data_IF_438194563949
#
_entry.id   IF_438194563949
#
_cell.length_a   1.000
_cell.length_b   1.000
_cell.length_c   1.000
_cell.angle_alpha   90.00
_cell.angle_beta   90.00
_cell.angle_gamma   90.00
#
_symmetry.space_group_name_H-M   'P 1'
#
loop_
_entity.id
_entity.type
_entity.pdbx_description
1 polymer ?
#
# COMPACT_ATOMS: atom_id res chain seq x y z
N UNK A 1 5.95 6.70 12.46
CA UNK A 1 5.54 5.42 11.92
C UNK A 1 6.83 4.49 11.54
N UNK A 2 6.27 3.52 12.51
CA UNK A 2 7.07 2.22 12.10
C UNK A 2 6.70 1.33 11.22
N UNK A 3 7.48 0.80 10.05
CA UNK A 3 6.84 -0.41 9.14
C UNK A 3 7.31 -1.47 9.48
N UNK A 4 6.30 -2.62 9.28
CA UNK A 4 7.28 -4.01 9.10
C UNK A 4 6.79 -4.73 7.74
N UNK A 5 7.22 -5.70 7.90
CA UNK A 5 6.66 -6.40 6.62
C UNK A 5 7.84 -8.16 6.99
N UNK A 6 7.14 -8.92 6.32
CA UNK A 6 8.59 -10.44 5.99
C UNK A 6 9.35 -9.96 5.16
N UNK A 7 10.65 -10.21 4.88
CA UNK A 7 11.53 -10.39 4.00
C UNK A 7 11.16 -11.20 2.68
N UNK A 8 11.00 -12.36 3.19
CA UNK A 8 10.63 -12.79 1.69
C UNK A 8 9.60 -12.90 0.96
N UNK A 9 8.65 -11.88 1.60
CA UNK A 9 7.50 -11.21 1.04
C UNK A 9 8.01 -10.08 0.21
N UNK A 10 8.75 -9.42 0.74
CA UNK A 10 9.03 -7.88 0.37
C UNK A 10 10.08 -8.70 -1.02
N UNK A 11 10.88 -9.71 -0.73
CA UNK A 11 11.26 -10.31 -2.20
C UNK A 11 10.54 -10.74 -3.46
N UNK A 12 9.49 -10.85 -3.16
CA UNK A 12 8.66 -11.81 -3.84
C UNK A 12 7.47 -10.74 -4.23
N UNK A 13 7.26 -9.34 -3.51
CA UNK A 13 6.70 -8.30 -4.35
C UNK A 13 7.25 -7.59 -5.08
N UNK A 14 8.80 -7.29 -5.00
CA UNK A 14 9.50 -6.66 -5.60
C UNK A 14 9.64 -7.74 -7.13
N UNK A 15 9.79 -9.19 -6.85
CA UNK A 15 10.03 -9.87 -8.54
C UNK A 15 8.40 -9.73 -8.84
N UNK A 16 7.62 -9.79 -8.18
CA UNK A 16 6.39 -9.91 -9.10
C UNK A 16 5.55 -8.71 -9.00
N UNK A 17 5.73 -7.61 -8.69
CA UNK A 17 5.46 -6.06 -9.19
C UNK A 17 6.29 -5.42 -9.41
N UNK A 18 7.40 -5.32 -9.52
CA UNK A 18 8.41 -4.46 -9.39
C UNK A 18 8.40 -3.18 -8.46
N UNK A 19 7.30 -3.20 -7.37
CA UNK A 19 7.61 -2.50 -6.15
C UNK A 19 8.23 -2.71 -4.72
N UNK A 20 9.54 -2.04 -4.18
CA UNK A 20 9.87 -2.31 -3.07
C UNK A 20 8.76 -2.01 -2.24
N UNK A 21 8.89 -2.66 -0.81
CA UNK A 21 7.90 -2.20 0.54
C UNK A 21 8.68 -1.27 0.70
N UNK A 22 9.67 -0.90 0.85
CA UNK A 22 10.88 0.22 1.56
C UNK A 22 10.17 1.89 0.21
N UNK A 23 9.83 1.45 -0.97
CA UNK A 23 8.88 2.07 -1.65
C UNK A 23 8.06 2.26 -1.20
N UNK A 24 7.09 1.51 -0.92
CA UNK A 24 5.76 1.56 -0.87
C UNK A 24 5.49 2.42 0.43
N UNK A 25 6.31 1.35 1.33
CA UNK A 25 5.87 2.91 2.80
C UNK A 25 5.88 4.58 2.55
N UNK A 26 6.81 4.59 1.44
CA UNK A 26 6.64 6.24 1.45
C UNK A 26 5.06 6.88 0.37
N UNK A 27 3.88 5.88 0.28
CA UNK A 27 2.85 6.08 0.19
C UNK A 27 2.15 6.70 1.51
N UNK A 28 2.40 6.45 2.52
CA UNK A 28 1.70 6.91 3.60
C UNK A 28 2.57 8.41 4.15
N UNK A 29 3.27 9.38 3.51
CA UNK A 29 3.43 10.63 3.33
C UNK A 29 3.07 10.99 2.45
N UNK A 30 2.38 10.80 0.89
CA UNK A 30 1.38 11.33 0.66
C UNK A 30 -0.02 11.78 1.20
N UNK A 31 0.18 13.49 1.21
CA UNK A 31 -1.16 14.03 2.04
C UNK A 31 -2.63 13.73 1.28
N UNK A 32 -2.37 13.40 0.13
CA UNK A 32 -3.39 13.27 -1.10
C UNK A 32 -4.08 11.64 -0.99
N UNK A 33 -2.90 10.81 0.12
CA UNK A 33 -3.28 9.61 -0.50
C UNK A 33 -4.48 8.95 0.01
N UNK A 34 -5.46 8.12 -0.24
CA UNK A 34 -7.04 7.77 0.12
C UNK A 34 -6.59 6.27 0.78
N UNK A 35 -7.15 6.33 2.24
CA UNK A 35 -7.17 4.41 2.62
C UNK A 35 -8.36 4.03 2.96
N UNK A 36 -8.69 3.02 2.76
CA UNK A 36 -9.89 2.39 2.38
C UNK A 36 -9.67 1.16 3.35
N UNK A 37 -10.87 0.19 3.85
CA UNK A 37 -11.21 -0.99 4.52
C UNK A 37 -11.48 -1.99 3.02
N UNK A 38 -10.10 -3.14 3.59
CA UNK A 38 -10.38 -4.43 2.66
C UNK A 38 -11.51 -5.59 2.86
N UNK A 39 -12.36 -5.16 2.10
CA UNK A 39 -13.91 -6.46 2.68
C UNK A 39 -13.22 -7.42 2.51
N UNK A 40 -13.06 -7.99 1.78
CA UNK A 40 -12.87 -9.63 0.91
C UNK A 40 -11.70 -10.46 2.48
N UNK A 41 -11.28 -9.56 3.04
CA UNK A 41 -10.26 -10.33 3.86
C UNK A 41 -10.79 -9.85 5.62
N UNK A 42 -11.14 -11.48 5.55
CA UNK A 42 -11.50 -11.84 7.15
C UNK A 42 -11.54 -11.33 8.17
N UNK A 43 -12.15 -11.77 9.10
CA UNK A 43 -12.96 -11.84 11.06
C UNK A 43 -12.09 -11.54 11.58
N UNK A 44 -10.91 -11.25 11.27
CA UNK A 44 -9.78 -11.44 12.57
C UNK A 44 -8.61 -10.47 12.59
N UNK A 45 -7.91 -9.64 11.20
CA UNK A 45 -7.02 -8.77 11.45
C UNK A 45 -7.94 -7.90 10.66
N UNK A 46 -7.90 -6.40 10.93
CA UNK A 46 -8.20 -5.19 10.15
C UNK A 46 -7.23 -5.19 8.95
N UNK A 47 -7.68 -5.49 7.74
CA UNK A 47 -6.76 -4.90 6.45
C UNK A 47 -7.06 -3.63 6.04
N UNK A 48 -6.37 -3.04 5.21
CA UNK A 48 -6.25 -1.98 4.66
C UNK A 48 -6.04 -1.34 3.55
N UNK A 49 -6.49 -0.61 2.68
CA UNK A 49 -5.80 -0.49 1.22
C UNK A 49 -5.35 0.97 1.13
N UNK A 50 -4.37 1.19 1.12
CA UNK A 50 -4.10 3.07 0.54
C UNK A 50 -3.46 2.95 -0.66
N UNK A 51 -3.92 4.03 -1.46
CA UNK A 51 -3.77 4.12 -2.64
C UNK A 51 -2.81 6.21 -2.79
N UNK A 52 -1.75 6.08 -3.06
CA UNK A 52 -1.22 7.03 -3.13
C UNK A 52 0.22 6.99 -4.02
N UNK A 53 0.78 7.90 -3.86
CA UNK A 53 1.68 8.54 -4.70
C UNK A 53 3.28 8.00 -4.01
N UNK A 54 4.55 7.44 -4.80
CA UNK A 54 5.23 7.11 -3.77
C UNK A 54 6.35 8.03 -4.26
N UNK A 55 7.43 8.40 -3.54
CA UNK A 55 8.50 9.57 -3.57
C UNK A 55 9.27 9.32 -5.17
N UNK A 56 8.29 7.95 -5.56
CA UNK A 56 9.50 8.27 -7.08
C UNK A 56 8.27 8.14 -8.37
N UNK A 57 7.18 9.26 -7.62
CA UNK A 57 6.41 9.83 -8.77
C UNK A 57 5.11 8.38 -8.90
N UNK A 58 5.62 7.12 -8.49
CA UNK A 58 4.56 6.24 -8.88
C UNK A 58 3.45 6.08 -7.77
N UNK A 59 1.96 6.17 -8.58
CA UNK A 59 0.32 5.85 -7.74
C UNK A 59 0.44 4.22 -7.55
N UNK A 60 0.69 4.15 -6.24
CA UNK A 60 0.90 2.53 -5.78
C UNK A 60 -0.34 2.26 -5.22
N UNK A 61 -0.70 1.11 -5.07
CA UNK A 61 -1.92 0.43 -4.17
C UNK A 61 -1.25 -0.43 -3.14
N UNK A 62 -1.20 0.05 -2.04
CA UNK A 62 -0.61 -0.91 -0.64
C UNK A 62 -1.30 -1.73 0.47
N UNK A 63 -1.58 -2.51 0.31
CA UNK A 63 -2.29 -3.30 1.39
C UNK A 63 -1.33 -3.54 2.42
N UNK A 64 -1.78 -3.28 4.02
CA UNK A 64 -1.64 -2.87 4.96
C UNK A 64 -2.33 -3.45 5.81
N UNK A 65 -1.86 -3.84 7.60
CA UNK A 65 -2.92 -4.06 8.53
C UNK A 65 -1.90 -3.12 9.92
N UNK A 66 -2.85 -2.19 10.43
CA UNK A 66 -2.31 -1.72 11.76
C UNK A 66 -2.47 -2.67 12.81
N UNK A 67 -1.38 -2.28 13.48
CA UNK A 67 -0.61 -3.04 14.63
C UNK A 67 -0.50 -1.93 15.77
N UNK A 68 -1.24 -1.22 15.67
CA UNK A 68 -1.05 0.33 16.99
C UNK A 68 0.01 0.75 16.21
N UNK A 69 1.03 1.07 16.83
CA UNK A 69 1.90 1.86 16.65
C UNK A 69 3.03 1.45 15.30
N UNK A 70 2.65 0.39 14.49
CA UNK A 70 3.34 0.00 13.44
C UNK A 70 2.31 -0.55 12.48
N UNK A 71 2.47 -0.32 11.08
CA UNK A 71 2.14 -0.50 9.67
C UNK A 71 2.91 -1.65 9.39
N UNK A 72 1.99 -2.58 9.85
CA UNK A 72 2.85 -4.18 8.51
C UNK A 72 2.15 -4.00 6.89
N UNK A 73 3.27 -3.59 6.30
CA UNK A 73 2.83 -3.84 4.49
C UNK A 73 2.60 -5.35 4.30
N UNK A 74 1.81 -5.98 3.55
CA UNK A 74 1.62 -7.00 2.95
C UNK A 74 2.02 -7.11 1.35
N UNK A 75 1.27 -6.33 1.18
CA UNK A 75 1.74 -6.16 -0.81
C UNK A 75 1.69 -4.75 -0.87
N UNK A 76 2.30 -4.75 -2.28
CA UNK A 76 2.49 -3.66 -2.68
C UNK A 76 2.61 -3.40 -4.77
N UNK A 77 2.03 -2.64 -5.19
CA UNK A 77 1.47 -2.60 -6.66
C UNK A 77 1.66 -1.53 -6.96
N UNK A 78 2.03 -1.43 -8.79
CA UNK A 78 1.05 0.05 -9.44
C UNK A 78 -0.18 0.03 -9.31
N UNK A 79 -1.11 0.97 -9.02
CA UNK A 79 -2.20 1.09 -9.44
C UNK A 79 -2.49 0.98 -10.61
N UNK A 80 -3.74 0.21 -11.07
CA UNK A 80 -4.64 0.27 -12.53
C UNK A 80 -4.73 1.73 -13.41
N UNK A 81 -5.15 1.31 -14.09
CA UNK A 81 -5.68 2.77 -15.09
C UNK A 81 -6.86 2.93 -14.34
N UNK A 82 -7.39 2.36 -14.09
CA UNK A 82 -8.64 2.38 -13.30
C UNK A 82 -8.72 3.60 -11.86
N UNK A 83 -8.24 2.99 -11.06
CA UNK A 83 -7.77 3.18 -9.83
C UNK A 83 -7.09 4.42 -9.84
N UNK A 84 -5.86 4.68 -10.87
CA UNK A 84 -5.53 6.39 -11.33
C UNK A 84 -6.84 7.49 -11.36
N UNK A 85 -7.58 6.90 -12.30
CA UNK A 85 -8.65 7.77 -12.33
C UNK A 85 -9.69 8.24 -11.52
N UNK A 86 -9.57 6.79 -10.40
CA UNK A 86 -10.59 7.09 -9.11
C UNK A 86 -9.35 7.95 -8.77
N UNK A 87 -8.34 8.41 -7.88
CA UNK A 87 -7.13 8.98 -7.27
C UNK A 87 -7.36 9.94 -7.92
N UNK A 88 -7.08 10.69 -9.43
CA UNK A 88 -7.06 11.48 -9.86
C UNK A 88 -8.50 12.51 -10.05
N UNK A 89 -9.87 11.86 -10.14
CA UNK A 89 -10.86 12.79 -9.79
C UNK A 89 -11.27 13.06 -8.06
N UNK A 90 -11.01 12.24 -7.31
CA UNK A 90 -11.39 12.39 -6.03
C UNK A 90 -10.60 13.19 -5.23
N UNK A 91 -9.20 13.72 -5.94
CA UNK A 91 -8.18 14.61 -5.11
C UNK A 91 -8.68 16.05 -5.68
#
# INVERSE_FOLDING_TARGET
MEFEWNPDKAILNLEKHGVSFQEAATVFNDPLSVTFPDPDHSVRESRYVIIGLSRFEQLLVVAHTDRGEKIRIISARNATRQEKRFYEQGS
#
